data_IF_761101805523
#
_entry.id   IF_761101805523
#
_cell.length_a   1.000
_cell.length_b   1.000
_cell.length_c   1.000
_cell.angle_alpha   90.00
_cell.angle_beta   90.00
_cell.angle_gamma   90.00
#
_symmetry.space_group_name_H-M   'P 1'
#
loop_
_entity.id
_entity.type
_entity.pdbx_description
1 polymer ?
#
# COMPACT_ATOMS: atom_id res chain seq x y z
N UNK A 1 47.13 -5.24 -30.17
CA UNK A 1 45.76 -7.21 -29.91
C UNK A 1 44.63 -6.24 -29.64
N UNK A 2 43.49 -6.53 -30.71
CA UNK A 2 42.38 -6.18 -30.52
C UNK A 2 41.79 -7.06 -29.02
N UNK A 3 40.45 -6.37 -28.51
CA UNK A 3 39.47 -6.50 -27.94
C UNK A 3 38.50 -7.93 -28.02
N UNK A 4 38.34 -8.81 -27.34
CA UNK A 4 37.65 -10.18 -27.22
C UNK A 4 36.37 -9.94 -27.08
N UNK A 5 34.98 -9.54 -27.70
CA UNK A 5 34.07 -8.97 -26.71
C UNK A 5 32.86 -10.01 -26.28
N UNK A 6 33.84 -11.77 -26.66
CA UNK A 6 32.68 -12.77 -26.01
C UNK A 6 33.26 -13.71 -24.81
N UNK A 7 34.41 -13.00 -24.09
CA UNK A 7 35.05 -13.63 -22.91
C UNK A 7 34.06 -12.80 -21.59
N UNK A 8 32.70 -12.75 -22.02
CA UNK A 8 31.55 -12.34 -21.13
C UNK A 8 31.23 -13.32 -20.43
N UNK A 9 31.71 -13.77 -19.44
CA UNK A 9 30.77 -14.42 -17.99
C UNK A 9 30.96 -12.99 -17.20
N UNK A 10 29.67 -12.34 -16.79
CA UNK A 10 29.62 -11.20 -16.17
C UNK A 10 30.51 -11.51 -14.74
N UNK A 11 31.52 -11.95 -14.61
CA UNK A 11 31.76 -10.92 -12.89
C UNK A 11 31.34 -9.61 -12.69
N UNK A 12 30.61 -9.83 -11.95
CA UNK A 12 30.00 -8.72 -11.38
C UNK A 12 31.08 -7.36 -11.08
N UNK A 13 31.08 -6.73 -12.08
CA UNK A 13 31.57 -5.52 -11.78
C UNK A 13 31.10 -5.17 -10.26
N UNK A 14 30.85 -4.79 -9.74
CA UNK A 14 30.96 -4.20 -8.32
C UNK A 14 31.65 -2.62 -8.85
N UNK A 15 31.23 -1.96 -9.07
CA UNK A 15 31.53 -0.78 -9.25
C UNK A 15 31.72 -0.26 -7.36
N UNK A 16 32.91 0.27 -7.10
CA UNK A 16 33.34 0.26 -5.73
C UNK A 16 31.60 0.63 -4.83
N UNK A 17 31.00 -0.10 -4.02
CA UNK A 17 29.81 0.50 -3.25
C UNK A 17 29.43 2.09 -3.39
N UNK A 18 28.73 1.86 -4.47
CA UNK A 18 28.69 3.25 -4.31
C UNK A 18 28.31 3.97 -3.33
N UNK A 19 28.74 5.02 -2.83
CA UNK A 19 28.72 5.86 -1.54
C UNK A 19 26.96 6.55 -2.36
N UNK A 20 26.08 5.73 -1.06
CA UNK A 20 24.41 5.99 -1.35
C UNK A 20 23.75 6.84 -0.56
N UNK A 21 23.12 7.61 -0.70
CA UNK A 21 22.79 8.64 0.00
C UNK A 21 21.49 7.26 1.79
N UNK A 22 21.13 7.22 2.55
CA UNK A 22 20.34 6.67 3.16
C UNK A 22 18.75 7.64 2.90
N UNK A 23 19.27 8.78 2.81
CA UNK A 23 17.96 9.89 2.35
C UNK A 23 18.48 10.73 1.17
N UNK A 24 17.77 10.65 0.27
CA UNK A 24 17.95 11.99 -0.63
C UNK A 24 16.49 12.65 -1.28
N UNK A 25 16.41 14.02 -1.39
CA UNK A 25 15.29 14.50 -1.21
C UNK A 25 15.42 16.10 -2.30
N UNK A 26 15.05 15.51 -3.45
CA UNK A 26 15.01 16.68 -4.34
C UNK A 26 13.70 17.53 -4.45
N UNK A 27 13.68 18.76 -4.16
CA UNK A 27 12.52 19.75 -3.75
C UNK A 27 12.04 19.72 -5.22
N UNK A 28 12.85 19.97 -6.21
CA UNK A 28 12.28 20.56 -7.98
C UNK A 28 11.20 19.50 -8.55
N UNK A 29 12.18 18.05 -8.49
CA UNK A 29 10.82 17.09 -8.62
C UNK A 29 10.27 16.45 -7.91
N UNK A 30 10.10 16.90 -6.66
CA UNK A 30 9.66 16.41 -5.33
C UNK A 30 9.78 14.73 -5.06
N UNK A 31 11.32 14.60 -5.63
CA UNK A 31 11.59 12.93 -5.43
C UNK A 31 11.82 12.92 -4.43
N UNK A 32 11.77 11.90 -3.55
CA UNK A 32 12.42 11.40 -1.72
C UNK A 32 13.04 10.05 -2.57
N UNK A 33 14.24 9.88 -2.16
CA UNK A 33 14.41 8.71 -2.12
C UNK A 33 14.76 8.31 -0.74
N UNK A 34 14.67 6.82 -0.50
CA UNK A 34 14.69 6.41 0.97
C UNK A 34 15.23 5.12 1.34
N UNK A 35 16.73 4.59 2.01
CA UNK A 35 17.21 3.02 2.17
C UNK A 35 16.64 2.51 3.42
N UNK A 36 15.75 1.16 3.11
CA UNK A 36 14.66 0.92 3.98
C UNK A 36 15.39 -0.69 4.18
N UNK A 37 15.30 -1.40 5.39
CA UNK A 37 15.58 -2.57 5.39
C UNK A 37 14.18 -3.54 5.69
N UNK A 38 14.21 -4.23 4.39
CA UNK A 38 12.86 -5.34 3.84
C UNK A 38 13.69 -6.70 3.81
N UNK A 39 12.91 -7.85 4.84
CA UNK A 39 13.77 -9.25 5.00
C UNK A 39 15.25 -9.41 5.51
N UNK A 40 15.55 -8.26 5.80
CA UNK A 40 16.94 -8.21 6.22
C UNK A 40 18.06 -7.97 5.12
N UNK A 41 17.79 -7.35 4.28
CA UNK A 41 18.34 -6.68 3.20
C UNK A 41 17.99 -4.76 3.05
N UNK A 42 18.85 -4.09 2.22
CA UNK A 42 18.70 -3.03 2.25
C UNK A 42 18.20 -2.93 1.03
N UNK A 43 16.75 -2.37 0.86
CA UNK A 43 16.53 -1.68 -0.60
C UNK A 43 16.21 -0.13 -0.47
N UNK A 44 16.27 0.47 -1.51
CA UNK A 44 15.89 1.79 -1.88
C UNK A 44 14.06 1.99 -2.56
N UNK A 45 13.84 2.85 -1.52
CA UNK A 45 12.28 3.04 -2.04
C UNK A 45 12.84 5.06 -2.76
N UNK A 46 11.74 4.85 -3.87
CA UNK A 46 11.56 6.30 -4.18
C UNK A 46 10.10 6.93 -4.04
N UNK A 47 9.81 7.64 -3.81
CA UNK A 47 8.55 8.51 -3.55
C UNK A 47 8.52 9.74 -4.22
N UNK A 48 7.14 10.63 -4.81
CA UNK A 48 7.12 11.39 -5.56
C UNK A 48 6.34 12.21 -3.87
N UNK A 49 6.68 13.09 -3.70
CA UNK A 49 6.07 14.31 -2.71
C UNK A 49 4.74 15.04 -3.66
N UNK A 50 4.03 15.01 -2.30
CA UNK A 50 2.60 15.50 -3.38
C UNK A 50 3.14 17.16 -3.30
N UNK A 51 2.20 18.31 -4.23
CA UNK A 51 2.43 19.26 -4.25
C UNK A 51 2.33 20.26 -2.91
N UNK A 52 1.54 19.52 -2.13
CA UNK A 52 1.08 19.94 -1.10
C UNK A 52 2.14 19.70 -0.08
N UNK A 53 2.42 18.16 0.31
CA UNK A 53 3.61 18.42 1.36
C UNK A 53 5.38 18.96 1.13
N UNK A 54 5.10 18.78 -0.13
CA UNK A 54 6.78 19.49 -0.88
C UNK A 54 6.45 20.94 -0.43
N UNK A 55 5.28 21.94 -0.80
CA UNK A 55 5.62 23.06 -0.19
C UNK A 55 5.73 23.26 0.86
N UNK A 56 4.71 22.94 2.20
CA UNK A 56 4.78 22.87 3.86
C UNK A 56 6.39 22.20 3.60
N UNK A 57 6.83 21.64 3.24
CA UNK A 57 8.03 21.40 3.90
C UNK A 57 8.93 22.39 3.42
N UNK A 58 9.12 22.65 2.43
CA UNK A 58 9.80 24.24 1.56
C UNK A 58 9.39 25.62 2.54
N UNK A 59 8.09 25.65 2.76
CA UNK A 59 7.53 26.84 3.64
C UNK A 59 7.99 26.81 5.16
N UNK A 60 8.11 25.38 5.55
CA UNK A 60 7.82 25.32 7.03
C UNK A 60 9.59 25.41 7.78
N UNK A 61 10.72 25.52 6.75
CA UNK A 61 11.81 25.35 6.91
C UNK A 61 11.96 26.30 7.36
N UNK A 62 13.31 27.07 8.49
CA UNK A 62 13.97 27.79 8.67
C UNK A 62 14.05 29.14 7.71
N UNK A 63 14.51 30.50 7.82
CA UNK A 63 14.86 31.11 7.01
C UNK A 63 16.34 30.98 6.41
N UNK A 64 17.45 30.72 7.34
CA UNK A 64 18.70 30.52 7.18
C UNK A 64 19.15 29.11 5.95
N UNK A 65 17.53 28.21 5.92
CA UNK A 65 18.01 26.89 5.41
C UNK A 65 17.02 26.97 3.98
N UNK A 66 16.16 28.03 3.76
CA UNK A 66 15.16 28.21 3.10
C UNK A 66 14.15 29.43 2.67
N UNK A 67 14.69 29.94 2.07
CA UNK A 67 13.30 31.62 1.22
C UNK A 67 13.28 31.81 0.14
N UNK A 68 12.39 32.83 -0.10
CA UNK A 68 12.51 33.48 -1.48
C UNK A 68 13.64 33.67 -1.86
N UNK A 69 14.78 33.93 -1.28
CA UNK A 69 15.93 34.69 -2.10
C UNK A 69 17.07 33.55 -2.54
N UNK A 70 16.95 33.01 -1.27
CA UNK A 70 18.18 31.41 -1.09
C UNK A 70 16.97 30.01 -0.64
N UNK A 71 16.86 29.15 -1.41
CA UNK A 71 15.79 27.86 -0.83
C UNK A 71 16.72 26.86 -1.63
N UNK A 72 16.49 26.00 -0.66
CA UNK A 72 16.76 24.89 -0.66
C UNK A 72 16.21 23.91 -2.24
N UNK A 73 17.46 23.37 -2.91
CA UNK A 73 16.68 22.78 -4.10
C UNK A 73 17.83 20.72 -3.95
N UNK A 74 18.37 20.35 -2.98
CA UNK A 74 18.54 18.94 -3.20
C UNK A 74 19.19 18.94 -1.19
N UNK A 75 18.61 17.71 -0.65
CA UNK A 75 19.62 17.30 0.28
C UNK A 75 19.66 16.11 0.33
N UNK A 76 20.60 15.26 0.56
CA UNK A 76 21.20 14.04 0.83
C UNK A 76 21.79 13.69 1.53
N UNK A 77 21.76 12.83 2.52
CA UNK A 77 22.90 12.17 3.79
C UNK A 77 22.89 10.83 3.87
N UNK A 78 24.09 10.11 3.70
CA UNK A 78 25.13 9.02 3.74
C UNK A 78 25.31 8.46 5.40
N UNK A 79 25.80 6.94 4.72
CA UNK A 79 25.69 6.24 6.06
C UNK A 79 26.71 6.59 7.17
N UNK A 80 28.04 7.09 6.69
CA UNK A 80 29.10 7.62 7.84
C UNK A 80 28.58 9.16 8.34
N UNK A 81 27.68 9.86 7.82
CA UNK A 81 27.30 10.64 8.31
C UNK A 81 27.47 12.41 7.67
N UNK A 82 28.26 11.57 6.40
CA UNK A 82 28.41 12.64 5.48
C UNK A 82 27.13 13.11 4.74
N UNK A 83 26.92 14.24 4.33
CA UNK A 83 25.83 15.35 3.70
C UNK A 83 25.96 15.74 2.23
N UNK A 84 24.91 16.17 1.58
CA UNK A 84 24.74 17.50 0.46
C UNK A 84 23.67 17.91 0.34
N UNK A 85 23.86 19.44 0.43
CA UNK A 85 22.96 20.36 0.82
C UNK A 85 23.60 21.44 -0.45
N UNK A 86 22.11 21.36 -1.25
CA UNK A 86 22.43 22.11 -2.79
C UNK A 86 21.36 23.04 -2.60
N UNK A 87 21.73 24.44 -2.60
CA UNK A 87 20.66 25.44 -2.22
C UNK A 87 20.50 26.56 -4.15
N UNK A 88 19.67 26.97 -4.30
CA UNK A 88 19.78 28.35 -5.05
C UNK A 88 19.33 29.44 -4.40
N UNK A 89 20.06 30.61 -5.09
CA UNK A 89 20.36 31.76 -4.45
C UNK A 89 19.52 32.95 -5.70
N UNK A 90 18.84 33.72 -5.45
CA UNK A 90 18.11 34.59 -6.75
C UNK A 90 19.79 35.57 -6.64
N UNK A 91 20.53 35.54 -8.08
CA UNK A 91 21.40 37.32 -8.17
C UNK A 91 20.92 37.62 -9.41
N UNK A 92 20.99 39.24 -8.88
CA UNK A 92 20.46 40.24 -10.14
C UNK A 92 21.80 40.13 -11.08
N UNK A 93 21.22 40.10 -12.33
CA UNK A 93 22.46 40.26 -13.21
C UNK A 93 22.40 41.70 -14.03
N UNK A 94 23.38 42.59 -13.16
CA UNK A 94 23.49 44.02 -13.50
C UNK A 94 23.56 44.46 -15.16
N UNK A 95 24.08 43.29 -16.13
CA UNK A 95 24.26 43.15 -17.22
C UNK A 95 23.16 43.69 -18.06
N UNK A 96 22.12 42.70 -17.97
CA UNK A 96 20.92 42.51 -18.27
C UNK A 96 19.72 42.81 -17.54
N UNK A 97 19.92 43.21 -16.55
CA UNK A 97 18.96 43.76 -15.60
C UNK A 97 17.62 42.55 -15.91
N UNK A 98 18.32 41.32 -15.26
CA UNK A 98 17.09 40.02 -14.88
C UNK A 98 18.22 39.06 -13.70
N UNK A 99 17.00 39.13 -13.44
CA UNK A 99 17.25 38.20 -11.75
C UNK A 99 17.55 36.52 -12.37
N UNK A 100 18.51 35.80 -12.18
CA UNK A 100 18.89 34.55 -12.39
C UNK A 100 19.18 33.73 -11.10
N UNK A 101 18.30 32.53 -11.06
CA UNK A 101 18.96 31.48 -10.20
C UNK A 101 19.90 30.85 -9.95
N UNK A 102 20.99 30.85 -9.19
CA UNK A 102 22.46 30.30 -9.46
C UNK A 102 22.28 29.35 -8.01
N UNK A 103 22.56 27.47 -8.56
CA UNK A 103 22.63 27.00 -7.84
C UNK A 103 24.37 26.62 -6.76
N UNK A 104 24.22 26.54 -5.99
CA UNK A 104 25.67 26.42 -5.05
C UNK A 104 25.23 25.00 -3.76
N UNK A 105 25.97 24.59 -3.76
CA UNK A 105 26.25 23.59 -2.55
C UNK A 105 27.01 24.61 -1.13
N UNK A 106 26.14 24.05 -0.36
CA UNK A 106 26.32 24.61 1.22
C UNK A 106 26.99 23.77 2.25
N UNK A 107 27.76 23.77 2.83
CA UNK A 107 28.89 22.96 3.25
C UNK A 107 28.79 23.28 4.91
N UNK A 108 28.18 24.43 5.50
CA UNK A 108 28.45 24.67 6.87
C UNK A 108 27.58 24.57 7.54
N UNK A 109 26.36 22.93 7.36
CA UNK A 109 25.92 22.55 8.21
C UNK A 109 26.36 21.89 9.52
N UNK A 110 25.91 22.52 10.77
CA UNK A 110 26.03 21.50 12.05
C UNK A 110 25.80 20.22 11.84
N UNK A 111 26.66 18.96 12.49
CA UNK A 111 26.10 17.57 12.40
C UNK A 111 24.60 17.55 12.49
N UNK A 112 24.09 18.34 13.75
CA UNK A 112 22.96 18.80 14.73
C UNK A 112 21.61 19.14 13.83
N UNK A 113 22.26 20.11 12.75
CA UNK A 113 21.21 20.36 11.75
C UNK A 113 20.71 19.52 10.85
N UNK A 114 22.35 18.63 10.30
CA UNK A 114 22.06 17.35 9.66
C UNK A 114 20.75 16.43 9.64
N UNK A 115 21.11 16.54 10.88
CA UNK A 115 19.90 15.27 11.63
C UNK A 115 18.39 15.71 11.78
N UNK A 116 18.45 16.94 12.30
CA UNK A 116 17.27 17.65 12.28
C UNK A 116 16.72 18.03 10.61
N UNK A 117 17.19 18.00 9.69
CA UNK A 117 16.61 18.05 8.18
C UNK A 117 16.54 17.20 8.08
N UNK A 118 17.28 15.71 8.03
CA UNK A 118 16.59 13.88 8.22
C UNK A 118 15.69 13.79 9.15
N UNK A 119 15.39 13.95 10.08
CA UNK A 119 14.41 13.86 11.16
C UNK A 119 12.86 14.73 10.21
N UNK A 120 13.21 15.68 9.65
CA UNK A 120 11.83 16.63 8.81
C UNK A 120 11.37 16.09 7.85
N UNK A 121 12.50 15.49 6.77
CA UNK A 121 12.32 14.73 5.69
C UNK A 121 11.47 13.75 6.38
N UNK A 122 12.04 12.69 6.83
CA UNK A 122 11.21 11.66 7.15
C UNK A 122 9.58 11.97 8.32
N UNK A 123 9.23 13.16 8.84
CA UNK A 123 7.92 13.65 9.09
C UNK A 123 7.19 13.76 7.90
N UNK A 124 7.74 14.91 7.17
CA UNK A 124 7.15 14.78 5.53
C UNK A 124 6.66 13.56 4.77
N UNK A 125 7.65 12.43 4.70
CA UNK A 125 7.21 11.29 4.51
C UNK A 125 5.97 10.69 5.18
N UNK A 126 6.18 10.56 6.62
CA UNK A 126 5.07 10.47 7.38
C UNK A 126 3.61 10.91 7.02
N UNK A 127 3.70 12.17 6.98
CA UNK A 127 2.65 12.83 6.95
C UNK A 127 1.97 12.75 5.69
N UNK A 128 2.85 12.50 4.44
CA UNK A 128 2.53 12.21 2.89
C UNK A 128 1.63 10.60 2.70
N UNK A 129 2.29 9.86 3.53
CA UNK A 129 1.78 8.79 3.70
C UNK A 129 0.32 8.10 4.49
N UNK A 130 0.13 8.70 5.46
CA UNK A 130 -1.18 8.52 6.30
C UNK A 130 -2.04 9.72 5.29
N UNK A 131 -1.89 10.92 4.64
CA UNK A 131 -2.74 11.60 3.93
C UNK A 131 -3.28 10.67 2.81
N UNK A 132 -2.34 10.31 1.88
CA UNK A 132 -2.65 9.14 0.91
C UNK A 132 -3.33 8.24 1.55
N UNK A 133 -3.24 7.73 2.13
CA UNK A 133 -3.77 6.43 2.63
C UNK A 133 -5.63 6.42 3.27
N UNK A 134 -5.52 7.92 3.92
CA UNK A 134 -6.53 8.26 4.26
C UNK A 134 -7.60 8.82 3.17
N UNK A 135 -6.83 9.54 2.19
CA UNK A 135 -7.72 10.23 1.43
C UNK A 135 -8.24 8.84 0.39
N UNK A 136 -7.10 8.28 -0.12
CA UNK A 136 -7.73 6.83 -1.08
C UNK A 136 -8.41 5.73 -0.76
N UNK A 137 -8.19 5.67 0.82
CA UNK A 137 -9.30 4.85 1.58
C UNK A 137 -11.04 5.24 1.49
N UNK A 138 -10.89 6.77 1.68
CA UNK A 138 -12.30 7.69 1.65
C UNK A 138 -12.49 7.69 0.08
N UNK A 139 -12.00 7.43 -0.67
CA UNK A 139 -12.72 7.64 -1.88
C UNK A 139 -13.41 6.35 -2.36
N UNK A 140 -12.40 5.21 -2.14
CA UNK A 140 -12.64 3.68 -2.57
C UNK A 140 -13.87 3.61 -1.49
N UNK A 141 -13.75 3.93 -0.55
CA UNK A 141 -15.40 3.11 0.59
C UNK A 141 -16.41 4.21 -0.24
N UNK A 142 -15.98 5.54 -0.37
CA UNK A 142 -17.81 6.17 -1.29
C UNK A 142 -17.91 5.42 -2.52
N UNK A 143 -17.07 5.34 -3.59
CA UNK A 143 -17.05 4.11 -4.67
C UNK A 143 -18.27 3.04 -3.88
N UNK A 144 -17.51 2.08 -2.92
CA UNK A 144 -17.89 0.88 -2.88
C UNK A 144 -19.34 1.10 -1.40
N UNK A 145 -19.60 2.02 -1.43
CA UNK A 145 -20.69 2.42 -0.56
C UNK A 145 -22.36 2.85 -1.56
N UNK A 146 -21.26 2.78 -2.99
CA UNK A 146 -22.81 3.28 -3.92
C UNK A 146 -23.56 2.23 -3.51
N UNK A 147 -25.37 2.45 -3.66
CA UNK A 147 -26.34 1.16 -3.66
C UNK A 147 -25.67 0.51 -4.94
N UNK A 148 -25.79 1.21 -6.43
CA UNK A 148 -25.66 0.18 -7.10
C UNK A 148 -24.27 -0.64 -7.17
N UNK A 149 -23.28 -0.36 -6.46
CA UNK A 149 -21.96 -1.31 -6.29
C UNK A 149 -22.62 -2.31 -5.18
N UNK A 150 -23.12 -1.97 -4.28
CA UNK A 150 -23.49 -2.92 -3.56
C UNK A 150 -24.40 -3.92 -3.73
N UNK A 151 -25.10 -3.23 -5.29
CA UNK A 151 -26.60 -4.33 -5.28
C UNK A 151 -25.60 -5.07 -6.62
N UNK A 152 -24.78 -4.65 -7.19
CA UNK A 152 -24.09 -5.70 -8.03
C UNK A 152 -23.28 -6.84 -7.77
N UNK A 153 -22.63 -6.13 -6.29
CA UNK A 153 -21.86 -7.13 -5.45
C UNK A 153 -22.83 -8.49 -4.84
N UNK A 154 -24.08 -8.17 -4.46
CA UNK A 154 -25.18 -9.18 -3.88
C UNK A 154 -25.62 -9.49 -5.08
N UNK A 155 -26.02 -9.28 -6.02
CA UNK A 155 -26.46 -10.16 -7.38
C UNK A 155 -25.41 -10.87 -7.95
N UNK A 156 -23.96 -10.57 -8.02
CA UNK A 156 -22.85 -11.32 -8.18
C UNK A 156 -22.75 -13.06 -7.36
N UNK A 157 -22.91 -12.48 -6.04
CA UNK A 157 -22.63 -13.22 -4.73
C UNK A 157 -23.70 -14.79 -5.20
N UNK A 158 -25.08 -14.02 -4.96
CA UNK A 158 -26.49 -14.93 -5.05
C UNK A 158 -26.37 -15.56 -6.08
N UNK A 159 -25.86 -15.34 -7.06
CA UNK A 159 -25.99 -15.91 -8.46
C UNK A 159 -24.73 -16.79 -8.54
N UNK A 160 -23.45 -16.31 -8.21
CA UNK A 160 -22.10 -17.51 -7.92
C UNK A 160 -23.18 -18.61 -7.18
N UNK A 161 -24.13 -18.41 -5.63
CA UNK A 161 -24.30 -18.98 -4.66
C UNK A 161 -25.57 -20.20 -5.89
N UNK A 162 -26.13 -19.58 -6.08
CA UNK A 162 -27.80 -20.25 -7.02
C UNK A 162 -26.67 -21.50 -8.18
N UNK A 163 -25.73 -20.66 -8.73
CA UNK A 163 -25.07 -21.57 -9.64
C UNK A 163 -24.87 -22.63 -9.03
N UNK A 164 -23.83 -22.72 -7.98
CA UNK A 164 -23.24 -23.76 -7.48
C UNK A 164 -24.21 -24.91 -6.85
N UNK A 165 -25.35 -24.27 -6.50
CA UNK A 165 -26.28 -25.08 -6.17
C UNK A 165 -26.72 -25.76 -6.61
N UNK A 166 -27.46 -24.90 -8.13
CA UNK A 166 -28.19 -25.82 -8.88
C UNK A 166 -27.00 -26.57 -9.49
N UNK A 167 -26.07 -26.70 -9.62
CA UNK A 167 -25.01 -28.12 -10.53
C UNK A 167 -24.59 -28.80 -9.78
N UNK A 168 -24.71 -28.57 -8.05
CA UNK A 168 -25.03 -29.86 -7.55
C UNK A 168 -26.10 -30.37 -6.92
N UNK A 169 -27.49 -29.81 -7.40
CA UNK A 169 -28.55 -30.10 -7.19
C UNK A 169 -28.99 -31.77 -7.13
N UNK A 170 -28.59 -32.63 -8.65
CA UNK A 170 -28.67 -34.13 -8.34
C UNK A 170 -28.18 -34.60 -7.18
N UNK A 171 -27.09 -34.29 -6.72
CA UNK A 171 -26.76 -35.01 -5.36
C UNK A 171 -27.61 -35.31 -3.95
N UNK A 172 -28.73 -34.09 -4.31
CA UNK A 172 -29.25 -34.33 -3.41
C UNK A 172 -30.63 -35.47 -3.83
N UNK A 173 -30.70 -36.30 -5.00
CA UNK A 173 -31.77 -36.77 -5.31
C UNK A 173 -31.96 -38.06 -4.55
N UNK A 174 -32.66 -38.83 -4.34
CA UNK A 174 -32.96 -39.82 -3.46
C UNK A 174 -32.44 -41.47 -4.41
N UNK A 175 -32.17 -40.95 -5.55
CA UNK A 175 -31.86 -41.87 -6.28
C UNK A 175 -30.40 -41.80 -6.79
N UNK A 176 -29.52 -40.56 -5.97
CA UNK A 176 -28.28 -40.36 -6.44
C UNK A 176 -27.28 -41.48 -5.88
N UNK A 177 -26.34 -42.16 -6.63
CA UNK A 177 -25.56 -42.99 -5.83
C UNK A 177 -24.11 -42.51 -6.09
N UNK A 178 -23.66 -43.09 -4.73
CA UNK A 178 -22.24 -41.89 -5.08
C UNK A 178 -21.00 -43.16 -5.56
N UNK A 179 -20.20 -42.18 -6.04
CA UNK A 179 -18.80 -42.69 -7.40
C UNK A 179 -18.12 -43.32 -6.70
N UNK A 180 -17.73 -42.28 -5.44
CA UNK A 180 -16.86 -43.02 -4.35
C UNK A 180 -17.39 -42.77 -3.23
N UNK A 181 -16.43 -43.40 -2.20
CA UNK A 181 -17.34 -43.78 -0.75
C UNK A 181 -17.50 -41.94 0.01
N UNK A 182 -18.95 -42.45 0.68
CA UNK A 182 -19.12 -40.97 1.31
C UNK A 182 -19.06 -39.65 0.50
N UNK A 183 -19.10 -39.72 -0.71
CA UNK A 183 -19.81 -38.61 -1.65
C UNK A 183 -20.52 -37.96 -1.37
N UNK A 184 -21.93 -38.50 -1.67
CA UNK A 184 -22.71 -37.30 -1.32
C UNK A 184 -22.96 -36.95 0.18
N UNK A 185 -22.51 -37.41 1.09
CA UNK A 185 -22.45 -36.76 2.14
C UNK A 185 -21.28 -35.29 2.19
N UNK A 186 -20.20 -35.85 1.79
CA UNK A 186 -19.76 -34.42 1.30
C UNK A 186 -19.69 -33.18 0.21
N UNK A 187 -21.11 -34.12 -0.73
CA UNK A 187 -22.00 -32.68 -1.08
C UNK A 187 -22.69 -31.92 -0.26
N UNK A 188 -23.33 -32.66 0.33
CA UNK A 188 -24.41 -32.07 1.57
C UNK A 188 -23.45 -30.94 2.15
N UNK A 189 -22.12 -31.53 2.71
CA UNK A 189 -21.71 -30.66 3.91
C UNK A 189 -20.91 -29.42 2.86
N UNK A 190 -20.81 -29.45 1.74
CA UNK A 190 -20.33 -28.53 0.84
C UNK A 190 -21.31 -27.76 0.50
N UNK A 191 -22.42 -28.30 0.29
CA UNK A 191 -24.41 -27.07 -0.06
C UNK A 191 -24.37 -26.22 1.62
N UNK A 192 -23.93 -27.24 2.57
CA UNK A 192 -24.12 -26.45 3.51
C UNK A 192 -23.54 -25.03 3.90
N UNK A 193 -22.17 -25.21 3.95
CA UNK A 193 -21.18 -24.48 4.14
C UNK A 193 -21.46 -23.24 3.07
N UNK A 194 -22.35 -23.49 2.12
CA UNK A 194 -22.53 -22.53 0.82
C UNK A 194 -23.60 -21.52 1.40
N UNK A 195 -24.27 -21.85 1.78
CA UNK A 195 -25.95 -21.53 2.54
C UNK A 195 -25.42 -20.62 3.68
N UNK A 196 -24.65 -21.12 4.31
CA UNK A 196 -23.95 -21.16 5.87
C UNK A 196 -23.48 -19.24 5.57
N UNK A 197 -22.42 -19.89 5.14
CA UNK A 197 -21.01 -18.74 4.59
C UNK A 197 -21.27 -17.48 3.75
N UNK A 198 -22.28 -17.43 2.63
CA UNK A 198 -22.62 -17.23 1.31
C UNK A 198 -23.12 -15.93 2.50
N UNK A 199 -22.22 -14.96 2.77
CA UNK A 199 -23.22 -13.75 2.91
C UNK A 199 -23.35 -12.06 2.12
N UNK A 200 -24.18 -11.33 2.01
CA UNK A 200 -24.65 -10.19 1.52
C UNK A 200 -24.33 -9.16 1.68
N UNK A 201 -24.41 -7.76 1.72
CA UNK A 201 -24.07 -6.80 2.58
C UNK A 201 -25.02 -6.45 3.51
N UNK A 202 -26.70 -7.01 3.69
CA UNK A 202 -27.33 -6.50 4.41
C UNK A 202 -27.01 -7.53 5.81
N UNK A 203 -26.40 -8.39 5.52
CA UNK A 203 -26.31 -9.52 7.09
C UNK A 203 -24.99 -8.76 7.67
N UNK A 204 -24.44 -7.67 7.51
CA UNK A 204 -23.49 -6.62 8.51
C UNK A 204 -23.69 -5.49 9.18
N UNK A 205 -23.85 -5.27 10.15
CA UNK A 205 -24.27 -4.11 10.38
C UNK A 205 -23.27 -2.74 10.06
N UNK A 206 -22.03 -3.32 10.15
CA UNK A 206 -21.05 -2.43 9.53
C UNK A 206 -20.59 -2.91 7.96
N UNK A 207 -20.86 -1.39 6.94
CA UNK A 207 -20.50 -2.20 5.70
C UNK A 207 -18.83 -2.45 5.64
N UNK A 208 -17.75 -1.70 6.03
CA UNK A 208 -16.29 -2.29 6.37
C UNK A 208 -16.44 -3.45 6.59
N UNK A 209 -17.08 -4.27 7.48
CA UNK A 209 -17.13 -5.41 7.65
C UNK A 209 -17.54 -6.35 6.80
N UNK A 210 -18.48 -6.02 5.73
CA UNK A 210 -18.65 -6.92 4.58
C UNK A 210 -17.65 -6.34 3.91
N UNK A 211 -16.99 -5.50 3.42
CA UNK A 211 -15.61 -5.14 2.59
C UNK A 211 -14.70 -5.93 3.10
N UNK A 212 -14.47 -5.99 4.43
CA UNK A 212 -13.39 -6.85 4.85
C UNK A 212 -13.13 -8.44 4.56
N UNK A 213 -14.97 -9.23 4.81
CA UNK A 213 -15.08 -10.08 4.82
C UNK A 213 -15.38 -10.72 3.34
N UNK A 214 -15.65 -10.39 2.35
CA UNK A 214 -15.67 -10.01 1.22
C UNK A 214 -14.53 -10.41 0.68
N UNK A 215 -13.54 -9.68 0.81
CA UNK A 215 -11.96 -9.79 0.07
C UNK A 215 -12.06 -11.04 0.77
N UNK A 216 -11.72 -11.42 2.22
CA UNK A 216 -11.18 -13.21 2.88
C UNK A 216 -11.84 -13.87 2.29
N UNK A 217 -13.26 -13.93 1.96
CA UNK A 217 -14.17 -14.90 1.59
C UNK A 217 -13.35 -16.04 0.47
N UNK A 218 -13.35 -17.18 0.88
CA UNK A 218 -12.41 -18.43 -0.10
C UNK A 218 -14.04 -19.11 -0.30
N UNK A 219 -14.11 -19.52 -1.63
CA UNK A 219 -15.23 -20.40 -2.31
C UNK A 219 -14.34 -21.85 -1.67
N UNK A 220 -15.02 -22.47 -0.92
CA UNK A 220 -14.98 -24.12 -1.28
C UNK A 220 -14.60 -24.77 -2.27
N UNK A 221 -13.37 -25.92 -2.51
CA UNK A 221 -13.03 -26.53 -3.70
C UNK A 221 -14.32 -27.41 -3.71
N UNK A 222 -14.89 -28.42 -5.12
CA UNK A 222 -15.71 -29.20 -4.87
C UNK A 222 -15.18 -30.26 -4.41
N UNK A 223 -16.24 -31.28 -4.10
CA UNK A 223 -15.44 -32.69 -3.50
C UNK A 223 -15.33 -34.03 -4.41
N UNK A 224 -15.30 -33.47 -5.33
CA UNK A 224 -14.41 -34.29 -6.58
C UNK A 224 -12.99 -33.62 -6.54
N UNK A 225 -12.52 -32.45 -6.37
CA UNK A 225 -11.18 -31.93 -6.48
C UNK A 225 -10.89 -32.07 -5.19
N UNK A 226 -11.88 -32.38 -3.80
CA UNK A 226 -10.89 -32.76 -3.16
C UNK A 226 -10.29 -34.00 -2.61
N UNK A 227 -11.25 -34.97 -3.29
CA UNK A 227 -11.06 -36.40 -3.68
C UNK A 227 -9.51 -36.77 -4.33
N UNK A 228 -9.66 -35.87 -5.34
CA UNK A 228 -8.37 -35.96 -6.02
C UNK A 228 -7.36 -35.39 -5.22
N UNK A 229 -7.41 -34.71 -4.72
CA UNK A 229 -6.51 -34.09 -3.81
C UNK A 229 -5.93 -35.17 -2.63
N UNK A 230 -6.93 -35.30 -2.12
CA UNK A 230 -7.10 -36.88 -0.76
C UNK A 230 -7.53 -37.81 -1.16
N UNK A 231 -7.45 -39.00 -1.86
CA UNK A 231 -8.12 -39.89 -1.89
C UNK A 231 -8.69 -40.56 -1.27
N UNK A 232 -7.84 -40.58 0.13
CA UNK A 232 -7.83 -41.70 1.04
C UNK A 232 -8.95 -40.74 2.38
N UNK A 233 -9.14 -39.05 2.29
CA UNK A 233 -9.69 -38.02 3.33
C UNK A 233 -9.16 -38.52 4.46
N UNK A 234 -8.24 -38.30 4.49
CA UNK A 234 -7.13 -38.58 5.70
C UNK A 234 -6.72 -36.96 6.71
N UNK A 235 -7.78 -35.95 5.67
CA UNK A 235 -7.92 -34.67 5.94
C UNK A 235 -9.47 -34.46 6.62
N UNK A 236 -10.10 -34.27 7.12
CA UNK A 236 -11.61 -33.81 6.65
C UNK A 236 -11.67 -32.73 6.30
N UNK A 237 -12.78 -33.23 4.97
CA UNK A 237 -13.12 -32.05 4.23
C UNK A 237 -13.88 -30.21 4.93
N UNK A 238 -13.05 -29.59 4.20
CA UNK A 238 -13.53 -27.99 4.77
C UNK A 238 -12.90 -27.60 6.10
N UNK A 239 -11.86 -28.18 6.59
CA UNK A 239 -11.14 -27.99 7.67
C UNK A 239 -9.96 -27.39 7.73
N UNK A 240 -9.20 -27.21 6.40
CA UNK A 240 -8.09 -26.22 6.44
C UNK A 240 -7.92 -25.84 5.08
N UNK A 241 -7.41 -24.82 4.66
CA UNK A 241 -6.70 -23.92 3.86
C UNK A 241 -6.88 -24.31 2.61
N UNK A 242 -6.22 -25.55 2.11
CA UNK A 242 -6.33 -26.09 0.96
C UNK A 242 -7.59 -26.66 0.27
N UNK A 243 -8.74 -26.32 1.31
CA UNK A 243 -10.22 -27.13 1.13
C UNK A 243 -10.93 -25.19 0.31
N UNK A 244 -10.23 -24.35 0.30
CA UNK A 244 -10.60 -23.33 -0.35
C UNK A 244 -9.96 -22.78 -1.41
N UNK A 245 -10.88 -21.82 -2.05
CA UNK A 245 -10.75 -20.73 -3.36
C UNK A 245 -11.05 -19.72 -3.41
N UNK A 246 -10.28 -18.99 -3.75
CA UNK A 246 -10.65 -17.28 -4.16
C UNK A 246 -11.81 -17.42 -5.53
N UNK A 247 -11.30 -18.33 -6.20
CA UNK A 247 -12.15 -18.46 -7.35
C UNK A 247 -13.55 -19.55 -7.27
N UNK A 248 -14.78 -19.20 -7.45
CA UNK A 248 -15.77 -20.11 -7.72
C UNK A 248 -15.65 -21.42 -9.05
N UNK A 249 -14.33 -21.95 -8.96
CA UNK A 249 -14.54 -22.56 -10.21
C UNK A 249 -14.31 -22.25 -11.73
N UNK A 250 -13.01 -22.34 -12.15
CA UNK A 250 -13.60 -22.11 -13.68
C UNK A 250 -13.53 -20.61 -14.28
N UNK A 251 -14.37 -19.89 -14.12
CA UNK A 251 -14.26 -18.56 -14.71
C UNK A 251 -13.13 -17.59 -15.10
N UNK A 252 -12.84 -16.90 -15.94
CA UNK A 252 -11.38 -16.75 -15.99
C UNK A 252 -11.55 -15.17 -15.27
N UNK A 253 -9.72 -15.32 -15.44
CA UNK A 253 -8.71 -13.74 -14.99
C UNK A 253 -9.60 -12.61 -14.37
N UNK A 254 -9.91 -12.73 -13.27
CA UNK A 254 -10.51 -11.20 -12.49
C UNK A 254 -9.08 -10.21 -12.47
N UNK A 255 -9.58 -9.16 -13.90
CA UNK A 255 -8.72 -8.21 -13.87
C UNK A 255 -9.17 -7.29 -12.62
N UNK A 256 -9.69 -7.83 -11.78
CA UNK A 256 -10.85 -7.24 -10.77
C UNK A 256 -9.83 -7.65 -9.39
N UNK A 257 -9.03 -8.79 -9.50
CA UNK A 257 -7.75 -8.64 -7.71
C UNK A 257 -7.26 -7.56 -7.45
N UNK A 258 -6.75 -6.37 -8.31
CA UNK A 258 -6.37 -5.05 -7.87
C UNK A 258 -7.25 -4.19 -7.41
N UNK A 259 -8.22 -4.37 -7.92
CA UNK A 259 -9.63 -3.33 -7.20
C UNK A 259 -10.29 -3.55 -5.90
N UNK A 260 -10.69 -5.57 -6.06
CA UNK A 260 -10.72 -5.87 -4.95
C UNK A 260 -10.01 -5.71 -3.77
N UNK A 261 -8.90 -6.30 -3.75
CA UNK A 261 -7.20 -5.92 -3.29
C UNK A 261 -7.26 -4.30 -2.65
N UNK A 262 -7.40 -3.69 -3.61
CA UNK A 262 -7.13 -2.11 -2.80
C UNK A 262 -8.53 -1.89 -1.94
N UNK A 263 -9.87 -2.59 -2.39
CA UNK A 263 -10.84 -2.08 -1.47
C UNK A 263 -11.08 -2.71 -0.06
N UNK A 264 -10.59 -3.83 0.21
CA UNK A 264 -10.42 -4.43 1.43
C UNK A 264 -9.27 -3.77 2.49
N UNK A 265 -7.80 -3.64 1.47
CA UNK A 265 -7.01 -2.92 2.43
C UNK A 265 -7.81 -1.29 2.89
N UNK A 266 -8.05 -0.81 1.79
CA UNK A 266 -9.11 0.37 2.19
C UNK A 266 -9.88 0.42 3.21
N UNK A 267 -10.55 -0.63 3.30
CA UNK A 267 -11.96 -0.62 4.65
C UNK A 267 -11.22 -1.14 5.82
N UNK A 268 -10.25 -1.78 5.68
CA UNK A 268 -8.69 -2.25 6.86
C UNK A 268 -8.77 -0.62 7.47
N UNK A 269 -8.33 0.19 6.52
CA UNK A 269 -7.56 1.40 7.20
C UNK A 269 -9.03 2.66 7.54
N UNK A 270 -9.88 2.43 7.07
CA UNK A 270 -11.07 3.28 7.56
C UNK A 270 -11.74 2.65 8.55
N UNK A 271 -11.57 0.89 8.95
CA UNK A 271 -12.26 0.83 10.13
C UNK A 271 -10.80 1.09 11.45
N UNK A 272 -9.62 1.14 11.21
CA UNK A 272 -8.27 1.07 11.56
C UNK A 272 -8.98 2.52 12.51
N UNK A 273 -9.37 3.82 11.38
CA UNK A 273 -8.98 4.94 11.31
C UNK A 273 -10.28 5.48 12.50
N UNK A 274 -11.63 4.86 12.46
CA UNK A 274 -12.59 4.97 13.36
C UNK A 274 -12.58 4.40 14.71
N UNK A 275 -11.60 3.14 14.31
CA UNK A 275 -11.26 2.24 15.91
C UNK A 275 -10.50 3.29 16.50
N UNK A 276 -9.28 3.18 15.93
CA UNK A 276 -8.04 3.52 16.60
C UNK A 276 -7.14 4.81 16.16
N UNK A 277 -7.50 5.24 15.08
CA UNK A 277 -6.80 6.21 14.60
C UNK A 277 -4.84 5.25 13.53
N UNK A 278 -4.79 5.98 13.43
CA UNK A 278 -3.39 6.21 12.65
C UNK A 278 -2.26 6.52 13.42
N UNK A 279 -1.19 4.76 14.07
CA UNK A 279 -0.77 5.23 15.43
C UNK A 279 0.49 6.50 14.60
N UNK A 280 1.01 7.41 15.55
CA UNK A 280 2.01 8.18 14.78
C UNK A 280 2.80 8.47 16.14
N UNK A 281 4.10 8.17 16.00
CA UNK A 281 4.89 8.45 17.08
C UNK A 281 5.14 10.05 17.45
N UNK A 282 5.10 10.22 18.75
CA UNK A 282 5.08 12.02 19.40
C UNK A 282 6.06 12.70 18.68
N UNK A 283 7.43 12.12 18.69
CA UNK A 283 8.15 12.67 18.44
C UNK A 283 8.29 12.96 16.92
N UNK A 284 7.50 12.51 16.01
CA UNK A 284 6.94 12.64 14.56
C UNK A 284 6.40 13.57 14.60
N UNK A 285 4.82 13.57 15.46
CA UNK A 285 4.42 14.73 15.21
C UNK A 285 4.37 15.84 15.48
N UNK A 286 5.52 15.86 16.99
CA UNK A 286 6.01 16.80 17.36
C UNK A 286 6.59 17.62 15.86
N UNK A 287 7.47 16.85 15.31
CA UNK A 287 7.96 17.32 14.22
C UNK A 287 6.87 18.26 13.18
N UNK A 288 5.85 17.25 12.87
CA UNK A 288 4.96 17.77 12.33
C UNK A 288 4.61 18.72 12.27
N UNK A 289 3.99 19.31 13.70
CA UNK A 289 3.44 20.46 14.28
C UNK A 289 4.50 21.57 13.66
N UNK A 290 5.98 21.61 14.26
CA UNK A 290 6.94 22.58 14.55
C UNK A 290 7.03 22.87 13.10
N UNK A 291 7.11 21.99 11.86
CA UNK A 291 7.36 22.18 10.80
C UNK A 291 6.30 22.55 9.73
N UNK A 292 4.73 22.66 10.38
CA UNK A 292 3.55 22.72 9.89
C UNK A 292 3.25 22.11 8.55
N UNK A 293 3.85 20.75 8.47
CA UNK A 293 3.77 19.63 7.49
C UNK A 293 3.08 19.49 6.83
N UNK A 294 1.70 19.35 7.36
CA UNK A 294 0.23 19.07 7.75
C UNK A 294 -0.95 20.21 6.95
N UNK A 295 -0.12 21.07 6.98
CA UNK A 295 -0.94 22.38 6.51
C UNK A 295 -1.92 21.77 5.38
N UNK A 296 -3.04 22.39 5.87
CA UNK A 296 -4.19 21.94 4.21
C UNK A 296 -4.38 20.39 3.65
N UNK A 297 -3.80 19.91 4.26
CA UNK A 297 -4.04 18.21 4.47
C UNK A 297 -5.51 17.16 4.71
N UNK A 298 -5.89 16.69 4.33
CA UNK A 298 -7.30 16.01 4.98
C UNK A 298 -7.91 14.75 5.65
N UNK A 299 -6.05 13.73 5.23
CA UNK A 299 -6.11 13.07 5.99
C UNK A 299 -4.86 13.22 7.30
N UNK A 300 -3.85 13.97 6.78
CA UNK A 300 -3.33 13.96 8.27
C UNK A 300 -3.27 15.00 9.18
N UNK A 301 -4.63 14.37 9.73
CA UNK A 301 -5.26 15.49 10.57
C UNK A 301 -5.13 14.77 12.35
N UNK A 302 -5.53 15.26 12.85
CA UNK A 302 -5.44 15.06 14.32
C UNK A 302 -6.42 14.11 14.61
N UNK A 303 -7.25 14.32 14.06
CA UNK A 303 -9.19 13.53 14.21
C UNK A 303 -8.63 12.32 13.76
N UNK A 304 -7.81 11.93 12.96
CA UNK A 304 -7.33 10.67 11.98
C UNK A 304 -6.51 9.82 12.51
N UNK A 305 -5.51 10.70 13.74
CA UNK A 305 -4.26 10.67 14.33
C UNK A 305 -4.18 9.50 15.83
N UNK A 306 -3.45 8.95 16.25
CA UNK A 306 -3.22 7.79 17.49
C UNK A 306 -1.94 8.25 17.59
N UNK A 307 -1.54 9.18 18.39
CA UNK A 307 -0.20 10.19 18.87
C UNK A 307 -0.12 9.22 20.18
N UNK A 308 1.01 8.61 20.05
CA UNK A 308 1.40 7.46 21.17
C UNK A 308 3.01 7.78 21.36
#
# INVERSE_FOLDING_TARGET
MAFNPDDFQFEKILPPEEHKPIVEWDALSRLMLIRVKQAGEWTYQATQLTPQVNSNLLDGLPDEWSNDNDRVVAFAVYEDGDYTFIKEKLKFDFDTKKSKRIRYEYDNLEDSQVQEFFNILKAALTVQNVDSDVVKSRELIDLATTQEYLDSVSQEKNNNLNTLLRSTDWTQLVDAVDTFDGEIELWTKYRQYLRDNTKTPADFDDLLDFLIWDEEFRWPIDPFTYHKKDPDHTVEYLTVDDHFSFTVAGSGVYNTEKIVGDLGYAARIAKNLQENGVPINKQMWDKIQQYSLNKDLTGALPDNLNIQ
#
